data_IF_425962599159
#
_entry.id   IF_425962599159
#
_cell.length_a   1.000
_cell.length_b   1.000
_cell.length_c   1.000
_cell.angle_alpha   90.00
_cell.angle_beta   90.00
_cell.angle_gamma   90.00
#
_symmetry.space_group_name_H-M   'P 1'
#
loop_
_entity.id
_entity.type
_entity.pdbx_description
1 polymer ?
#
# COMPACT_ATOMS: atom_id res chain seq x y z
N UNK A 1 -19.94 -9.55 15.90
CA UNK A 1 -20.65 -8.97 14.46
C UNK A 1 -19.19 -8.81 13.54
N UNK A 2 -18.97 -9.72 12.67
CA UNK A 2 -17.70 -8.93 11.73
C UNK A 2 -18.07 -7.67 11.53
N UNK A 3 -17.43 -6.88 11.58
CA UNK A 3 -17.78 -5.57 10.58
C UNK A 3 -16.92 -5.56 9.09
N UNK A 4 -17.90 -4.79 8.83
CA UNK A 4 -17.22 -5.16 7.09
C UNK A 4 -17.21 -3.61 6.40
N UNK A 5 -15.90 -3.85 5.91
CA UNK A 5 -15.48 -2.36 5.49
C UNK A 5 -16.02 -2.04 3.67
N UNK A 6 -16.95 -0.70 3.87
CA UNK A 6 -17.69 -0.33 2.58
C UNK A 6 -16.81 0.44 2.07
N UNK A 7 -16.33 0.44 0.65
CA UNK A 7 -16.10 1.61 0.27
C UNK A 7 -16.74 2.47 -0.80
N UNK A 8 -17.18 4.25 -0.68
CA UNK A 8 -18.54 4.88 -1.33
C UNK A 8 -17.64 5.83 -1.81
N UNK A 9 -17.94 5.33 -3.39
CA UNK A 9 -17.67 6.81 -4.36
C UNK A 9 -18.62 7.44 -5.12
N UNK A 10 -18.27 8.73 -5.10
CA UNK A 10 -19.65 9.86 -6.18
C UNK A 10 -18.69 9.63 -7.45
N UNK A 11 -19.85 9.35 -7.99
CA UNK A 11 -19.14 9.48 -9.92
C UNK A 11 -19.89 10.57 -10.25
N UNK A 12 -19.07 11.14 -11.48
CA UNK A 12 -19.35 12.40 -12.16
C UNK A 12 -20.84 12.96 -12.66
N UNK A 13 -21.52 11.31 -12.93
CA UNK A 13 -22.89 11.57 -13.65
C UNK A 13 -23.87 11.49 -12.24
N UNK A 14 -23.19 11.76 -10.86
CA UNK A 14 -24.08 12.33 -9.90
C UNK A 14 -24.57 10.69 -9.48
N UNK A 15 -24.19 9.97 -9.61
CA UNK A 15 -24.47 8.18 -9.08
C UNK A 15 -23.48 7.83 -7.81
N UNK A 16 -23.87 7.12 -7.10
CA UNK A 16 -22.79 6.48 -5.88
C UNK A 16 -23.08 4.98 -6.01
N UNK A 17 -21.41 4.89 -5.95
CA UNK A 17 -21.17 3.04 -6.35
C UNK A 17 -20.56 3.03 -4.52
N UNK A 18 -21.09 1.56 -3.97
CA UNK A 18 -20.96 1.44 -3.04
C UNK A 18 -20.24 -0.08 -3.14
N UNK A 19 -18.76 -0.47 -2.48
CA UNK A 19 -18.24 -1.57 -2.52
C UNK A 19 -17.48 -2.30 -1.25
N UNK A 20 -18.02 -3.19 -1.46
CA UNK A 20 -17.35 -4.03 -0.20
C UNK A 20 -15.80 -4.95 -0.26
N UNK A 21 -15.01 -4.30 0.54
CA UNK A 21 -13.91 -4.45 0.13
C UNK A 21 -12.95 -5.35 0.30
N UNK A 22 -13.74 -6.67 0.86
CA UNK A 22 -13.29 -8.03 1.00
C UNK A 22 -13.75 -8.80 0.19
N UNK A 23 -14.54 -8.11 -0.81
CA UNK A 23 -15.48 -9.30 -1.71
C UNK A 23 -15.66 -8.04 -3.31
N UNK A 24 -14.79 -7.35 -3.55
CA UNK A 24 -14.76 -6.44 -4.77
C UNK A 24 -16.08 -6.34 -5.97
N UNK A 25 -16.29 -7.94 -6.22
CA UNK A 25 -17.32 -7.93 -7.25
C UNK A 25 -18.82 -7.82 -6.06
N UNK A 26 -18.91 -7.76 -5.19
CA UNK A 26 -20.17 -7.26 -4.36
C UNK A 26 -20.03 -5.92 -4.38
N UNK A 27 -20.37 -5.11 -5.30
CA UNK A 27 -20.22 -3.80 -5.52
C UNK A 27 -21.73 -3.42 -6.20
N UNK A 28 -22.72 -2.41 -5.83
CA UNK A 28 -23.72 -1.98 -6.46
C UNK A 28 -23.51 -0.30 -6.74
N UNK A 29 -23.99 0.33 -7.79
CA UNK A 29 -24.57 1.73 -7.83
C UNK A 29 -25.89 1.83 -7.85
N UNK A 30 -25.87 3.19 -7.02
CA UNK A 30 -27.40 3.97 -6.63
C UNK A 30 -27.47 5.25 -7.41
N UNK A 31 -28.48 5.85 -6.85
CA UNK A 31 -29.05 7.56 -7.05
C UNK A 31 -28.11 8.26 -5.60
N UNK A 32 -28.34 7.70 -4.42
CA UNK A 32 -27.92 7.90 -2.97
C UNK A 32 -27.00 6.95 -2.39
N UNK A 33 -26.40 8.02 -1.73
CA UNK A 33 -25.35 7.02 -0.67
C UNK A 33 -26.61 6.22 0.05
N UNK A 34 -27.60 6.04 0.57
CA UNK A 34 -28.18 5.15 1.42
C UNK A 34 -28.56 4.07 0.85
N UNK A 35 -29.08 4.27 -0.67
CA UNK A 35 -29.61 3.07 -1.64
C UNK A 35 -28.13 2.42 -1.60
N UNK A 36 -27.32 2.98 -2.44
CA UNK A 36 -26.14 2.45 -2.59
C UNK A 36 -25.53 0.94 -1.02
N UNK A 37 -25.49 1.97 -0.30
CA UNK A 37 -24.83 1.03 1.31
C UNK A 37 -25.98 -0.23 1.76
N UNK A 38 -27.68 0.13 1.29
CA UNK A 38 -28.89 -0.55 1.76
C UNK A 38 -28.54 -1.68 0.61
N UNK A 39 -28.36 -1.33 -0.39
CA UNK A 39 -28.42 -2.33 -1.69
C UNK A 39 -27.39 -3.56 -1.73
N UNK A 40 -25.79 -2.64 -1.20
CA UNK A 40 -25.03 -3.85 -1.72
C UNK A 40 -24.52 -4.32 -0.15
N UNK A 41 -25.18 -4.01 0.84
CA UNK A 41 -25.64 -4.94 2.07
C UNK A 41 -26.47 -6.24 1.69
N UNK A 42 -27.83 -5.87 0.99
CA UNK A 42 -28.22 -7.27 0.66
C UNK A 42 -27.81 -7.94 -0.73
N UNK A 43 -27.16 -7.85 -1.00
CA UNK A 43 -26.72 -8.54 -2.31
C UNK A 43 -25.13 -9.31 -1.25
N UNK A 44 -24.80 -8.65 -0.31
CA UNK A 44 -23.51 -9.41 -0.12
C UNK A 44 -24.14 -10.38 1.46
N UNK A 45 -25.39 -10.46 2.26
CA UNK A 45 -26.49 -11.24 2.51
C UNK A 45 -26.61 -12.17 1.92
N UNK A 46 -27.48 -11.80 0.62
CA UNK A 46 -27.57 -13.07 -0.44
C UNK A 46 -26.60 -13.73 -0.67
N UNK A 47 -25.44 -13.17 -1.06
CA UNK A 47 -24.14 -14.19 -1.18
C UNK A 47 -23.69 -15.42 -0.20
N UNK A 48 -23.79 -14.34 1.10
CA UNK A 48 -23.06 -15.48 2.20
C UNK A 48 -24.36 -16.34 2.53
N UNK A 49 -25.55 -16.25 2.22
CA UNK A 49 -26.59 -17.15 2.35
C UNK A 49 -26.20 -18.81 1.79
N UNK A 50 -25.42 -18.68 0.51
CA UNK A 50 -24.99 -19.83 0.20
C UNK A 50 -23.44 -20.00 -0.14
N UNK A 51 -22.46 -19.43 0.77
CA UNK A 51 -20.97 -19.14 0.76
C UNK A 51 -20.43 -18.73 1.67
N UNK A 52 -18.96 -19.34 2.36
CA UNK A 52 -18.29 -19.03 3.06
C UNK A 52 -17.50 -18.34 3.30
N UNK A 53 -16.52 -17.34 4.19
CA UNK A 53 -15.66 -17.08 3.79
C UNK A 53 -14.35 -17.93 4.74
N UNK A 54 -13.52 -18.48 3.74
CA UNK A 54 -12.31 -19.35 4.96
C UNK A 54 -11.10 -18.30 4.53
N UNK A 55 -10.79 -18.15 5.74
CA UNK A 55 -9.16 -17.23 6.17
C UNK A 55 -8.37 -18.35 5.68
N UNK A 56 -7.40 -18.31 4.50
CA UNK A 56 -6.46 -19.13 4.50
C UNK A 56 -5.25 -18.53 4.91
N UNK A 57 -4.23 -19.15 5.77
CA UNK A 57 -3.00 -18.43 5.81
C UNK A 57 -1.98 -18.43 4.34
N UNK A 58 -1.57 -17.11 4.42
CA UNK A 58 -0.69 -16.99 3.12
C UNK A 58 0.65 -16.92 3.74
N UNK A 59 1.56 -18.03 3.58
CA UNK A 59 3.14 -17.63 4.43
C UNK A 59 3.70 -16.46 2.91
N UNK A 60 3.30 -15.47 3.60
CA UNK A 60 4.48 -14.62 3.18
C UNK A 60 5.90 -15.13 3.79
N UNK A 61 6.68 -15.56 3.06
CA UNK A 61 7.86 -15.38 3.76
C UNK A 61 8.45 -13.88 4.49
N UNK A 62 8.42 -14.10 5.48
CA UNK A 62 8.70 -12.74 5.95
C UNK A 62 10.25 -11.94 5.23
N UNK A 63 10.24 -10.97 4.62
CA UNK A 63 11.39 -9.98 4.41
C UNK A 63 12.18 -10.59 5.29
N UNK A 64 12.54 -11.61 6.11
CA UNK A 64 14.04 -11.47 6.98
C UNK A 64 15.49 -12.04 5.86
N UNK A 65 15.17 -11.70 4.21
CA UNK A 65 16.16 -11.28 3.69
C UNK A 65 16.94 -10.46 5.00
N UNK A 66 17.86 -10.58 6.08
CA UNK A 66 19.33 -10.01 6.10
C UNK A 66 19.03 -8.23 5.37
N UNK A 67 18.47 -7.13 5.38
CA UNK A 67 18.59 -6.37 4.78
C UNK A 67 19.90 -6.47 3.85
N UNK A 68 19.29 -6.10 2.24
CA UNK A 68 20.52 -6.80 1.33
C UNK A 68 21.56 -5.29 1.05
N UNK A 69 21.24 -4.43 1.86
CA UNK A 69 21.83 -3.48 2.28
C UNK A 69 23.21 -3.72 3.51
N UNK A 70 22.13 -4.35 4.45
CA UNK A 70 23.99 -4.97 5.45
C UNK A 70 25.32 -5.29 4.95
N UNK A 71 24.89 -6.21 3.61
CA UNK A 71 26.54 -6.54 3.08
C UNK A 71 26.92 -5.60 2.41
N UNK A 72 26.70 -4.17 2.65
CA UNK A 72 27.41 -3.07 1.84
C UNK A 72 27.68 -2.20 3.24
N UNK A 73 27.74 -2.21 4.13
CA UNK A 73 28.03 -1.44 5.46
C UNK A 73 29.52 -1.40 5.67
N UNK A 74 30.06 -0.14 5.33
CA UNK A 74 31.28 -0.37 5.71
C UNK A 74 32.36 -0.82 4.57
N UNK A 75 32.01 -1.48 3.31
CA UNK A 75 32.20 -1.57 2.18
C UNK A 75 33.72 -0.68 1.73
N UNK A 76 33.51 0.60 1.86
CA UNK A 76 34.36 1.74 1.37
C UNK A 76 35.51 2.20 2.75
N UNK A 77 35.57 1.35 4.24
CA UNK A 77 36.33 2.08 5.69
C UNK A 77 37.65 2.25 5.06
N UNK A 78 38.17 1.58 4.29
CA UNK A 78 39.72 0.82 4.42
C UNK A 78 39.99 1.67 3.19
N UNK A 79 39.13 1.81 2.34
CA UNK A 79 39.47 2.14 0.83
C UNK A 79 40.16 3.76 0.44
N UNK A 80 42.01 3.34 0.26
CA UNK A 80 42.08 4.64 0.22
C UNK A 80 42.02 5.60 -1.15
N UNK A 81 41.47 5.04 -2.18
CA UNK A 81 40.78 5.70 -3.27
C UNK A 81 39.70 6.39 -2.77
N UNK A 82 38.61 5.72 -2.04
CA UNK A 82 37.71 6.23 -1.74
C UNK A 82 37.84 8.16 -0.77
N UNK A 83 38.78 7.66 0.03
CA UNK A 83 39.34 8.92 0.63
C UNK A 83 39.88 9.95 -0.11
N UNK A 84 40.66 9.87 -0.86
CA UNK A 84 40.94 10.63 -1.87
C UNK A 84 39.88 11.80 -2.47
N UNK A 85 38.91 10.64 -3.04
CA UNK A 85 37.64 11.27 -3.86
C UNK A 85 37.05 12.22 -2.73
N UNK A 86 36.86 11.62 -1.39
CA UNK A 86 36.33 12.41 -0.34
C UNK A 86 36.59 13.26 -0.05
N UNK A 87 38.25 13.81 -0.21
CA UNK A 87 38.83 15.03 0.02
C UNK A 87 38.88 16.22 -1.05
N UNK A 88 38.55 15.15 -2.32
CA UNK A 88 38.70 16.12 -3.30
C UNK A 88 37.27 17.15 -3.36
N UNK A 89 36.03 16.36 -3.24
CA UNK A 89 35.02 16.63 -3.01
C UNK A 89 35.01 17.69 -1.92
N UNK A 90 35.48 17.55 -0.73
CA UNK A 90 34.74 18.20 0.58
C UNK A 90 36.07 19.71 -0.14
N UNK A 91 37.23 19.66 -0.48
CA UNK A 91 37.62 20.64 -1.31
C UNK A 91 36.85 21.95 -2.16
N UNK A 92 36.37 21.14 -3.25
CA UNK A 92 35.30 22.09 -3.92
C UNK A 92 34.28 22.25 -3.27
N UNK A 93 33.76 21.83 -2.61
CA UNK A 93 32.90 22.19 -1.91
C UNK A 93 32.90 23.71 -0.36
N UNK A 94 34.31 23.17 0.11
CA UNK A 94 35.10 24.85 0.19
C UNK A 94 35.17 26.00 -0.72
N UNK A 95 35.66 25.87 -1.93
CA UNK A 95 35.79 26.90 -2.05
C UNK A 95 34.43 27.81 -3.19
N UNK A 96 33.79 26.84 -3.09
CA UNK A 96 32.02 27.25 -3.02
C UNK A 96 31.36 28.20 -2.15
N UNK A 97 31.72 27.99 -0.52
CA UNK A 97 31.88 28.60 0.17
C UNK A 97 32.11 29.78 0.61
N UNK A 98 33.30 29.91 -0.26
CA UNK A 98 34.38 31.42 -0.13
C UNK A 98 33.98 32.36 -1.22
N UNK A 99 33.14 32.19 -1.87
CA UNK A 99 32.84 33.03 -2.48
C UNK A 99 31.09 34.44 -2.27
#
# INVERSE_FOLDING_TARGET
MDNWNILVENTDDGFTVATVLEVPDCQITDKTKQGAVEKVISKLQKRLANAEIVKIPVSTQPLVSESSLMKFAGIFQDDPDFLEIMQQMRAERELDSDQ
#
